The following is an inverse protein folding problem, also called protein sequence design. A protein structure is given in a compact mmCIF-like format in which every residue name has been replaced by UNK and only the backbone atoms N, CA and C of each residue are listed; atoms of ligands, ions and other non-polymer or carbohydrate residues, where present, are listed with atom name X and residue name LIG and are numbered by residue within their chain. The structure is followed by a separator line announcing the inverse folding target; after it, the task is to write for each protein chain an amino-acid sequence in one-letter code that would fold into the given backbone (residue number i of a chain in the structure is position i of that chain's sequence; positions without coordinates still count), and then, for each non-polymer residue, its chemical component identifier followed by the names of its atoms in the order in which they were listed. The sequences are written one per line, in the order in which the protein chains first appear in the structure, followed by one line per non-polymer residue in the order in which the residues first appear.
data_IF_817718607849
#
_entry.id   IF_817718607849
#
_cell.length_a   1.000
_cell.length_b   1.000
_cell.length_c   1.000
_cell.angle_alpha   90.00
_cell.angle_beta   90.00
_cell.angle_gamma   90.00
#
_symmetry.space_group_name_H-M   'P 1'
#
loop_
_entity.id
_entity.type
_entity.pdbx_description
1 polymer ?
#
# COMPACT_ATOMS: atom_id res chain seq x y z
N UNK A 1 13.57 -37.62 55.17
CA UNK A 1 13.45 -37.18 53.44
C UNK A 1 12.40 -37.14 53.66
N UNK A 2 12.11 -35.64 53.18
CA UNK A 2 10.72 -34.86 53.14
C UNK A 2 10.23 -35.42 51.27
N UNK A 3 8.67 -36.24 51.62
CA UNK A 3 8.39 -36.65 50.26
C UNK A 3 7.59 -35.59 49.65
N UNK A 4 7.98 -35.05 48.47
CA UNK A 4 7.22 -33.62 47.82
C UNK A 4 6.20 -34.42 47.12
N UNK A 5 4.77 -33.91 47.32
CA UNK A 5 3.63 -34.42 46.68
C UNK A 5 3.71 -33.26 45.54
N UNK A 6 3.67 -34.52 44.51
CA UNK A 6 3.39 -33.90 43.08
C UNK A 6 2.11 -33.97 43.03
N UNK A 7 1.23 -32.85 42.70
CA UNK A 7 0.01 -32.83 42.91
C UNK A 7 -0.41 -32.49 41.37
N UNK A 8 -0.54 -34.23 40.28
CA UNK A 8 -0.64 -33.95 39.34
C UNK A 8 -2.31 -33.35 38.69
N UNK A 9 -1.96 -32.27 37.43
CA UNK A 9 -3.30 -31.72 36.78
C UNK A 9 -4.48 -33.25 36.89
N UNK A 10 -5.72 -32.96 37.32
CA UNK A 10 -6.81 -33.36 37.02
C UNK A 10 -7.44 -33.91 35.35
N UNK A 11 -7.58 -34.61 34.61
CA UNK A 11 -7.99 -34.91 33.43
C UNK A 11 -9.58 -33.70 33.03
N UNK A 12 -10.42 -33.31 33.56
CA UNK A 12 -11.17 -32.09 33.97
C UNK A 12 -10.94 -30.97 33.58
N UNK A 13 -9.73 -30.30 34.54
CA UNK A 13 -9.37 -29.01 34.17
C UNK A 13 -8.27 -28.90 33.02
N UNK A 14 -7.43 -30.25 32.50
CA UNK A 14 -7.10 -29.65 31.08
C UNK A 14 -8.24 -29.57 30.68
N UNK A 15 -9.09 -30.78 30.52
CA UNK A 15 -10.46 -30.56 29.45
C UNK A 15 -11.36 -29.30 28.95
N UNK A 16 -11.52 -28.33 30.49
CA UNK A 16 -12.27 -26.81 30.24
C UNK A 16 -11.17 -25.80 29.70
N UNK A 17 -9.69 -26.50 30.24
CA UNK A 17 -9.06 -25.16 29.59
C UNK A 17 -8.53 -25.50 28.39
N UNK A 18 -8.80 -26.31 27.53
CA UNK A 18 -8.64 -26.65 26.27
C UNK A 18 -9.86 -26.20 25.51
N UNK A 19 -11.03 -25.80 26.14
CA UNK A 19 -12.35 -26.10 25.64
C UNK A 19 -12.69 -24.50 25.58
N UNK A 20 -11.85 -23.86 26.27
CA UNK A 20 -12.29 -22.44 26.65
C UNK A 20 -11.19 -21.65 25.50
N UNK A 21 -9.78 -22.42 25.44
CA UNK A 21 -8.69 -21.70 24.25
C UNK A 21 -9.71 -22.06 23.20
N UNK A 22 -10.35 -22.88 22.83
CA UNK A 22 -11.16 -23.60 21.61
C UNK A 22 -12.07 -22.28 21.24
N UNK A 23 -12.70 -21.89 21.89
CA UNK A 23 -13.79 -21.15 22.16
C UNK A 23 -13.10 -19.58 21.54
N UNK A 24 -12.13 -19.34 22.65
CA UNK A 24 -11.47 -17.86 22.27
C UNK A 24 -10.80 -17.98 21.09
N UNK A 25 -9.85 -18.66 20.94
CA UNK A 25 -9.16 -19.14 19.36
C UNK A 25 -10.08 -18.53 18.56
N UNK A 26 -11.67 -19.47 17.93
CA UNK A 26 -12.33 -19.19 17.10
C UNK A 26 -13.21 -17.75 16.82
N UNK A 27 -13.56 -17.00 17.75
CA UNK A 27 -14.09 -15.57 17.99
C UNK A 27 -12.17 -14.78 17.76
N UNK A 28 -11.20 -15.21 17.78
CA UNK A 28 -10.16 -14.32 18.25
C UNK A 28 -9.40 -14.05 16.85
N UNK A 29 -9.64 -15.31 15.90
CA UNK A 29 -9.13 -15.32 14.44
C UNK A 29 -10.08 -14.66 13.56
N UNK A 30 -11.62 -14.59 13.42
CA UNK A 30 -12.27 -13.78 12.96
C UNK A 30 -12.34 -12.45 13.22
N UNK A 31 -12.30 -11.62 14.67
CA UNK A 31 -11.96 -10.40 14.90
C UNK A 31 -10.70 -10.50 14.12
N UNK A 32 -9.59 -10.60 14.42
CA UNK A 32 -8.35 -10.60 13.93
C UNK A 32 -8.42 -10.13 12.19
N UNK A 33 -8.93 -11.02 11.59
CA UNK A 33 -8.90 -10.92 10.18
C UNK A 33 -9.35 -9.46 9.91
N UNK A 34 -11.10 -9.36 10.23
CA UNK A 34 -11.41 -8.04 10.15
C UNK A 34 -10.64 -6.88 10.63
N UNK A 35 -10.07 -6.94 11.38
CA UNK A 35 -9.33 -5.91 11.60
C UNK A 35 -7.67 -5.28 10.66
N UNK A 36 -7.16 -6.60 10.61
CA UNK A 36 -6.17 -6.23 9.53
C UNK A 36 -6.35 -6.15 7.90
N UNK A 37 -7.76 -6.44 7.65
CA UNK A 37 -7.99 -5.95 5.96
C UNK A 37 -8.37 -4.65 6.47
N UNK A 38 -9.30 -4.14 7.53
CA UNK A 38 -9.57 -3.09 7.73
C UNK A 38 -8.22 -1.94 7.37
N UNK A 39 -7.05 -2.36 8.36
CA UNK A 39 -5.98 -1.43 8.48
C UNK A 39 -5.14 -1.77 7.19
N UNK A 40 -5.33 -2.33 6.04
CA UNK A 40 -4.66 -2.21 5.06
C UNK A 40 -5.11 -1.77 4.00
N UNK A 41 -6.75 -1.99 4.50
CA UNK A 41 -8.06 -0.73 3.10
C UNK A 41 -7.17 0.90 3.87
N UNK A 42 -7.29 1.02 4.69
CA UNK A 42 -6.99 2.21 5.53
C UNK A 42 -5.61 2.66 5.14
N UNK A 43 -4.14 1.91 4.78
CA UNK A 43 -2.73 1.83 4.61
C UNK A 43 -3.23 2.57 2.87
N UNK A 44 -3.72 1.09 1.90
CA UNK A 44 -3.70 1.79 0.28
C UNK A 44 -4.33 3.37 0.51
N UNK A 45 -5.39 3.60 1.22
CA UNK A 45 -6.21 5.43 1.18
C UNK A 45 -5.03 6.18 1.45
N UNK A 46 -4.52 6.11 2.27
CA UNK A 46 -3.16 6.77 2.65
C UNK A 46 -1.97 7.19 2.05
N UNK A 47 -1.67 6.20 1.26
CA UNK A 47 -0.28 5.83 0.18
C UNK A 47 -0.97 6.56 -1.24
N UNK A 48 -2.44 6.40 -1.50
CA UNK A 48 -2.76 7.24 -2.18
C UNK A 48 -2.76 8.74 -2.21
N UNK A 49 -3.50 8.91 -1.18
CA UNK A 49 -3.22 10.55 -0.38
C UNK A 49 -1.90 11.11 -0.70
N UNK A 50 -0.71 10.07 -0.25
CA UNK A 50 0.50 10.67 0.00
C UNK A 50 1.52 10.72 -1.11
N UNK A 51 0.99 10.06 -2.82
CA UNK A 51 1.20 9.94 -4.05
C UNK A 51 0.67 11.30 -4.48
N UNK A 52 -0.29 11.68 -4.26
CA UNK A 52 -0.76 12.69 -4.92
C UNK A 52 0.07 14.18 -4.19
N UNK A 53 -0.32 14.11 -2.97
CA UNK A 53 1.05 15.42 -2.11
C UNK A 53 2.27 15.43 -2.95
N UNK A 54 2.90 13.96 -3.13
CA UNK A 54 4.26 14.02 -3.63
C UNK A 54 4.38 14.41 -4.44
N UNK A 55 3.72 13.79 -5.57
CA UNK A 55 3.12 14.89 -7.09
C UNK A 55 2.94 16.07 -7.38
N UNK A 56 2.45 16.93 -6.60
CA UNK A 56 2.24 17.55 -6.20
C UNK A 56 3.26 18.85 -5.77
N UNK A 57 4.06 18.16 -4.37
CA UNK A 57 5.11 19.00 -4.26
C UNK A 57 6.37 19.35 -5.35
N UNK A 58 6.66 17.94 -5.93
CA UNK A 58 7.64 17.97 -6.43
C UNK A 58 7.75 18.28 -7.54
N UNK A 59 6.19 18.13 -8.42
CA UNK A 59 6.44 18.95 -9.44
C UNK A 59 6.65 20.79 -9.28
N UNK A 60 5.85 21.21 -8.16
CA UNK A 60 5.74 22.53 -8.13
C UNK A 60 7.29 23.11 -7.27
N UNK A 61 8.34 22.42 -6.89
CA UNK A 61 9.74 22.76 -6.55
C UNK A 61 9.91 23.20 -8.14
N UNK A 62 10.01 22.43 -8.92
CA UNK A 62 10.69 23.25 -10.73
C UNK A 62 9.54 24.15 -11.11
N UNK A 63 9.04 24.54 -10.27
CA UNK A 63 8.22 25.98 -10.37
C UNK A 63 8.64 26.82 -9.61
N UNK A 64 9.66 26.60 -8.36
CA UNK A 64 10.01 27.61 -7.74
C UNK A 64 11.92 27.76 -8.25
N UNK A 65 11.90 26.67 -9.52
CA UNK A 65 13.56 27.01 -9.87
C UNK A 65 14.76 25.97 -9.58
N UNK A 66 13.94 25.03 -9.06
CA UNK A 66 14.73 23.54 -9.24
C UNK A 66 15.22 23.15 -10.36
N UNK A 67 16.42 22.59 -10.56
CA UNK A 67 16.58 21.94 -11.89
C UNK A 67 16.16 20.20 -11.70
N UNK A 68 16.24 19.65 -10.98
CA UNK A 68 15.37 18.07 -10.44
C UNK A 68 14.62 17.76 -9.61
N UNK A 69 14.04 17.37 -9.79
CA UNK A 69 12.28 16.87 -8.67
C UNK A 69 12.38 15.36 -8.65
N UNK A 70 11.68 14.89 -8.26
CA UNK A 70 11.79 13.41 -7.51
C UNK A 70 12.19 12.20 -7.71
N UNK A 71 13.42 12.71 -6.23
CA UNK A 71 14.12 12.10 -6.05
C UNK A 71 13.92 10.76 -5.49
N UNK A 72 14.18 9.44 -5.78
CA UNK A 72 14.51 8.01 -5.35
C UNK A 72 15.39 7.86 -3.79
N UNK A 73 14.67 6.57 -3.51
CA UNK A 73 15.82 6.52 -1.98
C UNK A 73 16.99 6.46 -2.57
N UNK A 74 17.97 6.14 -3.23
CA UNK A 74 19.37 6.26 -3.54
C UNK A 74 19.32 7.89 -3.60
N UNK A 75 18.54 8.78 -3.50
CA UNK A 75 18.61 9.73 -3.76
C UNK A 75 18.95 11.02 -5.52
N UNK A 76 18.95 10.07 -6.35
CA UNK A 76 19.07 10.08 -7.55
C UNK A 76 17.58 10.71 -8.35
N UNK A 77 17.99 11.89 -8.81
CA UNK A 77 16.87 12.58 -9.42
C UNK A 77 15.67 11.70 -10.56
N UNK A 78 14.33 11.48 -10.87
CA UNK A 78 14.09 11.13 -11.55
C UNK A 78 13.53 11.62 -12.96
N UNK A 79 13.18 12.85 -12.26
CA UNK A 79 12.21 14.01 -13.05
C UNK A 79 13.42 15.18 -13.38
N UNK A 80 13.55 15.68 -14.47
CA UNK A 80 14.89 16.79 -14.96
C UNK A 80 13.39 18.16 -15.03
N UNK A 81 13.69 19.31 -14.29
CA UNK A 81 12.42 20.20 -14.12
C UNK A 81 11.78 20.65 -16.22
N UNK A 82 12.75 20.94 -16.44
CA UNK A 82 12.57 21.07 -18.27
C UNK A 82 11.42 20.18 -18.76
N UNK A 83 11.59 18.57 -17.91
CA UNK A 83 10.43 18.12 -18.62
C UNK A 83 8.88 17.87 -18.01
N UNK A 84 8.93 18.85 -16.73
CA UNK A 84 7.92 18.90 -15.99
C UNK A 84 6.38 19.04 -16.80
N UNK A 85 6.28 19.49 -17.79
CA UNK A 85 5.25 19.94 -18.49
C UNK A 85 4.72 18.69 -19.55
N UNK A 86 5.16 17.34 -18.92
CA UNK A 86 5.39 16.48 -20.13
C UNK A 86 4.42 15.64 -19.02
N UNK A 87 3.41 15.32 -18.74
CA UNK A 87 2.58 14.27 -18.42
C UNK A 87 3.46 12.84 -18.18
N UNK A 88 3.27 12.37 -19.06
CA UNK A 88 4.33 11.03 -19.61
C UNK A 88 5.58 10.92 -18.38
N UNK A 89 6.48 11.78 -18.89
CA UNK A 89 7.72 12.22 -18.15
C UNK A 89 7.25 11.93 -16.70
N UNK A 90 6.20 13.17 -16.21
CA UNK A 90 5.90 12.94 -14.30
C UNK A 90 5.51 11.85 -13.88
N UNK A 91 4.39 10.89 -14.97
CA UNK A 91 3.83 10.08 -13.93
C UNK A 91 5.11 8.75 -14.21
N UNK A 92 6.05 8.23 -15.18
CA UNK A 92 6.98 8.01 -15.25
C UNK A 92 8.02 7.86 -13.59
N UNK A 93 8.39 9.35 -13.56
CA UNK A 93 9.52 10.02 -12.94
C UNK A 93 8.77 9.81 -11.51
N UNK A 94 7.46 10.14 -11.05
CA UNK A 94 7.10 9.55 -9.94
C UNK A 94 6.91 7.95 -9.17
N UNK A 95 6.70 7.36 -10.51
CA UNK A 95 7.02 5.55 -9.92
C UNK A 95 7.73 5.12 -9.87
N UNK A 96 8.86 5.85 -10.61
CA UNK A 96 10.44 5.54 -10.12
C UNK A 96 10.60 6.11 -8.66
N UNK A 97 10.37 7.46 -8.35
CA UNK A 97 10.84 7.87 -7.20
C UNK A 97 10.17 6.90 -6.01
N UNK A 98 8.71 7.09 -6.15
CA UNK A 98 8.45 5.72 -5.04
C UNK A 98 8.49 4.45 -5.26
N UNK A 99 9.18 3.94 -5.70
CA UNK A 99 10.72 2.29 -5.85
C UNK A 99 10.14 1.89 -4.20
N UNK A 100 10.16 2.31 -2.97
CA UNK A 100 10.56 2.12 -1.73
C UNK A 100 8.99 1.97 -1.16
N UNK A 101 7.73 2.53 -1.44
CA UNK A 101 6.55 2.49 -1.01
C UNK A 101 6.21 1.01 -1.46
N UNK A 102 5.58 0.30 0.02
CA UNK A 102 5.25 -0.91 0.13
C UNK A 102 3.90 -1.13 -0.55
N UNK A 103 3.55 -2.40 -0.88
CA UNK A 103 1.84 -2.49 -0.77
C UNK A 103 1.65 -3.36 0.18
N UNK A 104 0.03 -2.70 1.16
CA UNK A 104 -0.34 -2.80 2.35
C UNK A 104 -0.82 -4.47 2.24
N UNK A 105 -1.09 -5.15 0.79
CA UNK A 105 -1.88 -6.99 0.82
C UNK A 105 -0.31 -7.28 1.05
N UNK A 106 1.02 -6.65 0.69
CA UNK A 106 2.03 -7.72 0.78
C UNK A 106 2.17 -7.91 -1.16
N UNK A 107 3.54 -8.62 -1.17
CA UNK A 107 3.66 -9.36 -2.71
C UNK A 107 3.32 -11.01 -2.71
N UNK A 108 2.33 -11.26 -3.47
CA UNK A 108 2.40 -12.59 -3.46
C UNK A 108 3.00 -12.91 -4.84
N UNK A 109 4.53 -13.52 -5.38
CA UNK A 109 4.89 -14.05 -6.04
C UNK A 109 5.74 -13.22 -6.99
N UNK A 110 5.57 -11.97 -7.24
CA UNK A 110 6.72 -11.03 -8.18
C UNK A 110 7.45 -10.15 -7.52
N UNK A 111 8.46 -8.90 -7.70
CA UNK A 111 9.09 -7.92 -7.23
C UNK A 111 8.26 -7.20 -7.48
N UNK A 112 7.70 -7.11 -8.81
CA UNK A 112 6.52 -5.71 -8.92
C UNK A 112 5.14 -5.83 -8.46
N UNK A 113 4.73 -6.82 -7.91
CA UNK A 113 3.22 -6.35 -6.88
C UNK A 113 3.60 -5.81 -5.92
N UNK A 114 4.89 -5.88 -5.16
CA UNK A 114 5.18 -5.71 -4.00
C UNK A 114 5.15 -3.98 -3.95
N UNK A 115 5.18 -3.35 -5.02
CA UNK A 115 5.27 -2.00 -5.04
C UNK A 115 3.90 -1.52 -5.38
N UNK A 116 3.77 -0.59 -3.91
CA UNK A 116 2.52 0.40 -4.29
C UNK A 116 1.91 1.32 -5.18
N UNK A 117 3.25 1.64 -5.44
CA UNK A 117 3.10 2.98 -6.80
C UNK A 117 4.29 2.46 -8.43
N UNK A 118 2.89 2.52 -9.30
CA UNK A 118 2.98 2.08 -10.31
C UNK A 118 3.17 2.85 -11.44
N UNK A 119 3.33 2.83 -12.97
CA UNK A 119 2.96 3.65 -13.98
C UNK A 119 2.38 1.97 -15.01
N UNK A 120 1.55 2.41 -15.25
CA UNK A 120 0.63 1.28 -16.70
C UNK A 120 -0.61 2.32 -16.84
N UNK A 121 -0.84 1.58 -18.09
CA UNK A 121 -2.11 2.08 -18.60
C UNK A 121 -3.51 2.48 -17.91
N UNK A 122 -4.47 2.13 -17.88
CA UNK A 122 -5.79 1.65 -17.44
C UNK A 122 -5.85 1.08 -16.18
N UNK A 123 -5.57 1.06 -14.93
CA UNK A 123 -6.38 0.91 -13.88
C UNK A 123 -7.99 0.77 -13.90
N UNK A 124 -8.73 -0.05 -14.45
CA UNK A 124 -10.25 -0.02 -14.40
C UNK A 124 -10.57 -0.91 -13.64
N UNK A 125 -10.04 -2.16 -13.23
CA UNK A 125 -10.85 -3.19 -12.50
C UNK A 125 -9.54 -3.31 -11.30
N UNK A 126 -10.17 -3.49 -9.91
CA UNK A 126 -9.60 -3.88 -8.81
C UNK A 126 -9.92 -5.08 -8.63
N UNK A 127 -8.63 -6.31 -8.83
CA UNK A 127 -8.43 -7.39 -8.76
C UNK A 127 -7.33 -8.17 -7.39
N UNK A 128 -7.03 -9.21 -7.19
CA UNK A 128 -5.98 -9.77 -6.90
C UNK A 128 -4.52 -9.24 -7.12
N UNK A 129 -4.14 -9.06 -8.22
CA UNK A 129 -2.99 -8.90 -8.49
C UNK A 129 -2.56 -7.30 -8.35
N UNK A 130 -3.53 -6.26 -8.30
CA UNK A 130 -3.60 -4.77 -8.07
C UNK A 130 -3.93 -4.24 -6.83
N UNK A 131 -4.25 -5.21 -6.19
CA UNK A 131 -4.98 -4.62 -4.32
C UNK A 131 -4.19 -4.21 -3.46
N UNK A 132 -4.40 -3.18 -3.07
CA UNK A 132 -3.08 -2.34 -2.71
C UNK A 132 -2.39 -0.84 -3.46
N UNK A 133 -2.69 -1.30 -4.39
CA UNK A 133 -1.91 -0.71 -5.29
C UNK A 133 -2.39 0.83 -6.17
N UNK A 134 -1.16 1.68 -5.92
CA UNK A 134 -2.17 3.29 -7.34
C UNK A 134 -0.96 2.90 -8.70
N UNK A 135 -1.69 3.29 -9.32
CA UNK A 135 -1.22 3.42 -10.89
C UNK A 135 -1.39 4.87 -10.69
N UNK A 136 -0.35 5.42 -11.70
CA UNK A 136 -0.35 7.23 -11.97
C UNK A 136 -0.40 7.31 -13.40
N UNK A 137 -1.38 7.23 -13.74
CA UNK A 137 -1.57 7.45 -14.82
C UNK A 137 -1.29 9.11 -15.73
N UNK A 138 -1.18 8.94 -17.48
CA UNK A 138 -1.46 10.50 -17.50
C UNK A 138 -2.12 10.63 -19.04
N UNK A 139 -2.98 11.31 -19.20
CA UNK A 139 -3.48 11.85 -20.50
C UNK A 139 -2.81 13.29 -21.02
N UNK A 140 -2.65 13.71 -21.83
CA UNK A 140 -1.76 14.67 -22.55
C UNK A 140 -1.15 15.60 -21.66
N UNK A 141 -1.91 16.25 -20.86
CA UNK A 141 -2.12 17.54 -19.86
C UNK A 141 -2.44 17.38 -18.24
N UNK A 142 -2.78 15.87 -18.27
CA UNK A 142 -3.49 15.79 -16.89
C UNK A 142 -2.53 14.69 -16.20
N UNK A 143 -2.13 14.27 -14.77
CA UNK A 143 -2.19 12.88 -14.22
C UNK A 143 -3.39 12.23 -13.44
N UNK A 144 -3.50 11.27 -13.56
CA UNK A 144 -4.95 10.61 -12.53
C UNK A 144 -4.17 9.83 -11.76
N UNK A 145 -4.45 9.65 -10.75
CA UNK A 145 -4.39 8.32 -9.84
C UNK A 145 -5.66 7.72 -9.45
N UNK A 146 -4.82 6.38 -9.82
CA UNK A 146 -6.38 5.22 -9.50
C UNK A 146 -5.51 4.15 -8.26
N UNK A 147 -6.46 3.88 -7.42
CA UNK A 147 -5.88 2.86 -6.49
C UNK A 147 -7.04 1.88 -6.38
N UNK A 148 -6.58 0.44 -6.35
CA UNK A 148 -7.39 -0.18 -6.10
C UNK A 148 -7.03 -0.36 -4.72
N UNK A 149 -8.39 -0.41 -3.61
CA UNK A 149 -7.83 -0.49 -2.19
C UNK A 149 -8.44 -2.19 -2.01
N UNK A 150 -9.63 -2.77 -2.70
CA UNK A 150 -9.54 -4.25 -1.82
C UNK A 150 -9.83 -4.70 -3.34
N UNK A 151 -9.63 -5.73 -4.10
CA UNK A 151 -9.96 -6.77 -4.92
C UNK A 151 -11.71 -6.75 -5.03
N UNK A 152 -12.16 -6.81 -6.35
CA UNK A 152 -13.99 -6.55 -6.10
C UNK A 152 -14.55 -5.28 -5.58
N UNK A 153 -13.99 -4.45 -4.99
CA UNK A 153 -14.39 -3.08 -4.88
C UNK A 153 -13.98 -1.95 -6.13
N UNK A 154 -14.89 -1.10 -5.91
CA UNK A 154 -14.67 0.24 -7.44
C UNK A 154 -12.76 0.59 -6.96
N UNK A 155 -12.52 0.84 -8.17
CA UNK A 155 -11.24 1.97 -8.26
C UNK A 155 -11.62 3.32 -7.16
N UNK A 156 -10.44 3.80 -6.48
CA UNK A 156 -10.70 4.98 -6.19
C UNK A 156 -9.68 5.91 -7.09
N UNK A 157 -10.40 6.76 -7.41
CA UNK A 157 -9.86 7.70 -8.99
C UNK A 157 -10.09 9.26 -8.36
N UNK A 158 -8.76 9.77 -8.77
CA UNK A 158 -8.52 10.94 -8.49
C UNK A 158 -7.55 11.83 -9.28
N UNK A 159 -8.14 12.66 -10.38
CA UNK A 159 -7.73 13.42 -11.54
C UNK A 159 -7.06 14.75 -10.60
N UNK A 160 -5.75 15.33 -10.92
CA UNK A 160 -5.04 15.80 -10.05
C UNK A 160 -4.43 17.19 -10.41
N UNK A 161 -3.65 17.00 -11.88
CA UNK A 161 -2.71 17.70 -12.06
C UNK A 161 -2.80 17.93 -13.03
N UNK A 162 -3.12 19.35 -13.53
CA UNK A 162 -3.07 20.17 -14.96
C UNK A 162 -1.13 20.45 -15.25
N UNK A 163 -0.33 20.06 -15.89
CA UNK A 163 0.80 20.29 -16.10
C UNK A 163 0.55 21.30 -17.47
#
# INVERSE_FOLDING_TARGET
MKKKNNKGFTLIELLVVVAIIGILAAVGVVAYSGYTDNARKGAAKSNHATVLKYIAGEVQKCSLGDTDAMKNKAGTAQLTCSERKTADKVAIAAAAALDSFKNPYGSVGTPASSLAVFKDTALTTCDATNEGRTNVQNTTTTITLTTCIKSGEAVLTLSLIHI
#
